data_IF_963688251732
#
_entry.id   IF_963688251732
#
_cell.length_a   1.000
_cell.length_b   1.000
_cell.length_c   1.000
_cell.angle_alpha   90.00
_cell.angle_beta   90.00
_cell.angle_gamma   90.00
#
_symmetry.space_group_name_H-M   'P 1'
#
loop_
_entity.id
_entity.type
_entity.pdbx_description
1 polymer ?
#
# COMPACT_ATOMS: atom_id res chain seq x y z
N UNK A 1 5.38 23.17 0.87
CA UNK A 1 6.14 22.31 1.25
C UNK A 1 5.05 21.17 1.15
N UNK A 2 4.04 21.25 1.74
CA UNK A 2 3.47 20.00 2.47
C UNK A 2 2.26 19.74 1.87
N UNK A 3 1.89 20.66 0.66
CA UNK A 3 1.20 20.28 -0.68
C UNK A 3 2.47 19.39 -1.59
N UNK A 4 3.72 19.29 -1.50
CA UNK A 4 4.25 19.19 -2.76
C UNK A 4 4.44 17.53 -1.98
N UNK A 5 4.80 17.24 -0.93
CA UNK A 5 4.41 15.80 0.31
C UNK A 5 3.19 15.05 -0.03
N UNK A 6 2.36 15.55 0.13
CA UNK A 6 1.05 15.22 0.25
C UNK A 6 0.96 14.54 -1.48
N UNK A 7 0.94 15.48 -2.81
CA UNK A 7 1.07 15.30 -3.81
C UNK A 7 2.17 13.68 -4.45
N UNK A 8 2.70 13.62 -3.65
CA UNK A 8 3.85 12.65 -4.36
C UNK A 8 3.62 11.45 -3.04
N UNK A 9 3.13 11.40 -2.27
CA UNK A 9 2.48 10.57 -1.40
C UNK A 9 0.79 10.07 -1.60
N UNK A 10 0.07 10.71 -2.26
CA UNK A 10 -1.16 10.41 -3.06
C UNK A 10 -0.79 9.88 -4.77
N UNK A 11 0.39 9.98 -5.38
CA UNK A 11 0.74 9.46 -6.20
C UNK A 11 1.34 8.57 -6.41
N UNK A 12 2.25 8.11 -5.58
CA UNK A 12 2.70 6.84 -5.13
C UNK A 12 1.62 5.57 -4.66
N UNK A 13 0.49 6.77 -3.60
CA UNK A 13 -0.71 5.37 -3.26
C UNK A 13 -1.22 5.04 -4.60
N UNK A 14 -1.85 5.77 -5.18
CA UNK A 14 -2.75 5.75 -6.55
C UNK A 14 -1.93 4.46 -7.51
N UNK A 15 -0.89 4.70 -7.72
CA UNK A 15 -0.08 3.52 -8.78
C UNK A 15 0.16 2.30 -8.15
N UNK A 16 0.51 1.91 -6.51
CA UNK A 16 0.50 1.45 -5.96
C UNK A 16 -1.21 0.57 -5.78
N UNK A 17 -1.81 1.32 -5.68
CA UNK A 17 -3.72 0.40 -6.22
C UNK A 17 -3.93 0.28 -7.44
N UNK A 18 -3.15 0.48 -8.57
CA UNK A 18 -3.32 0.54 -9.95
C UNK A 18 -2.74 -1.21 -9.95
N UNK A 19 -1.67 -1.15 -9.09
CA UNK A 19 -1.00 -2.10 -9.78
C UNK A 19 -1.79 -3.21 -8.95
N UNK A 20 -2.20 -3.17 -8.08
CA UNK A 20 -3.06 -4.08 -7.05
C UNK A 20 -4.50 -4.51 -8.00
N UNK A 21 -4.93 -3.25 -8.31
CA UNK A 21 -6.02 -3.29 -9.27
C UNK A 21 -5.68 -4.34 -10.42
N UNK A 22 -4.42 -3.81 -11.11
CA UNK A 22 -4.12 -5.10 -12.35
C UNK A 22 -3.85 -6.30 -12.19
N UNK A 23 -3.72 -6.94 -10.65
CA UNK A 23 -3.41 -8.24 -10.01
C UNK A 23 -4.69 -8.70 -10.06
N UNK A 24 -6.01 -8.05 -9.25
CA UNK A 24 -7.20 -8.50 -9.49
C UNK A 24 -7.73 -8.85 -10.88
N UNK A 25 -7.10 -7.96 -11.71
CA UNK A 25 -8.09 -8.05 -13.20
C UNK A 25 -6.93 -9.55 -14.11
N UNK A 26 -6.18 -10.29 -13.02
CA UNK A 26 -5.28 -11.29 -14.14
C UNK A 26 -4.16 -11.13 -14.62
N UNK A 27 -3.36 -9.66 -14.42
CA UNK A 27 -2.56 -9.32 -14.20
C UNK A 27 -0.84 -10.38 -13.42
N UNK A 28 -0.11 -10.60 -14.23
CA UNK A 28 0.97 -11.49 -13.18
C UNK A 28 2.00 -10.93 -12.91
N UNK A 29 2.54 -9.13 -14.07
CA UNK A 29 3.99 -9.12 -13.50
C UNK A 29 4.17 -8.65 -12.49
N UNK A 30 5.23 -8.53 -11.53
CA UNK A 30 5.58 -8.13 -10.78
C UNK A 30 4.65 -9.22 -9.31
N UNK A 31 4.36 -10.13 -9.42
CA UNK A 31 3.50 -10.85 -8.47
C UNK A 31 4.55 -11.63 -7.88
N UNK A 32 4.75 -12.18 -8.60
CA UNK A 32 6.34 -13.28 -7.92
C UNK A 32 7.41 -12.63 -7.55
N UNK A 33 7.42 -11.32 -7.62
CA UNK A 33 8.59 -10.30 -6.91
C UNK A 33 8.33 -10.26 -5.93
N UNK A 34 6.91 -9.58 -5.35
CA UNK A 34 6.02 -9.14 -4.28
C UNK A 34 5.87 -10.04 -3.44
N UNK A 35 5.54 -11.22 -3.63
CA UNK A 35 4.99 -12.45 -2.75
C UNK A 35 5.98 -13.43 -2.44
N UNK A 36 7.20 -13.25 -1.55
CA UNK A 36 7.74 -14.29 -1.23
C UNK A 36 7.96 -15.81 -0.95
N UNK A 37 8.55 -16.79 -1.91
CA UNK A 37 8.58 -17.82 -2.30
C UNK A 37 9.75 -18.49 -0.86
N UNK A 38 9.27 -19.86 -0.18
CA UNK A 38 10.26 -20.60 0.03
C UNK A 38 11.32 -21.36 -0.68
N UNK A 39 12.41 -20.92 -1.31
CA UNK A 39 13.35 -21.18 -1.40
C UNK A 39 13.54 -22.93 -0.87
N UNK A 40 12.86 -23.62 -0.60
CA UNK A 40 12.73 -24.69 -0.49
C UNK A 40 13.98 -25.85 -0.88
N UNK A 41 15.19 -25.70 -0.11
CA UNK A 41 16.14 -26.96 -0.92
C UNK A 41 15.54 -28.20 -1.70
N UNK A 42 15.99 -28.54 -2.97
CA UNK A 42 15.85 -29.57 -3.60
C UNK A 42 13.88 -29.55 -4.28
N UNK A 43 12.93 -28.77 -4.40
CA UNK A 43 11.85 -29.10 -4.59
C UNK A 43 11.07 -27.87 -4.65
N UNK A 44 10.55 -27.56 -5.79
CA UNK A 44 10.31 -26.18 -6.50
C UNK A 44 9.50 -24.97 -5.66
N UNK A 45 10.06 -24.10 -6.15
CA UNK A 45 9.51 -22.10 -5.66
C UNK A 45 8.14 -22.59 -5.17
N UNK A 46 7.66 -22.80 -4.02
CA UNK A 46 6.02 -22.50 -3.42
C UNK A 46 6.16 -21.61 -2.70
N UNK A 47 5.35 -20.96 -2.66
CA UNK A 47 4.64 -19.00 -2.52
C UNK A 47 4.60 -19.52 -0.76
N UNK A 48 4.86 -18.59 0.21
CA UNK A 48 4.79 -18.92 1.49
C UNK A 48 3.40 -17.97 1.54
N UNK A 49 2.66 -17.55 0.87
CA UNK A 49 1.12 -17.40 0.72
C UNK A 49 1.05 -16.88 -0.53
N UNK A 50 -0.62 -17.59 -0.82
CA UNK A 50 -1.48 -17.17 -2.08
C UNK A 50 -2.27 -15.91 -1.93
N UNK A 51 -1.83 -14.73 -2.70
CA UNK A 51 -2.80 -13.61 -2.01
C UNK A 51 -3.90 -13.97 -3.17
N UNK A 52 -5.41 -14.14 -2.17
CA UNK A 52 -6.79 -13.81 -2.78
C UNK A 52 -7.11 -13.04 -3.85
N UNK A 53 -7.62 -12.71 -4.85
CA UNK A 53 -8.06 -11.40 -5.37
C UNK A 53 -8.83 -10.63 -4.37
N UNK A 54 -9.67 -11.53 -4.02
CA UNK A 54 -10.54 -10.33 -2.64
C UNK A 54 -9.62 -9.65 -1.53
N UNK A 55 -8.60 -9.92 -1.28
CA UNK A 55 -7.70 -9.39 -0.17
C UNK A 55 -6.93 -8.24 -1.43
N UNK A 56 -6.49 -8.68 -2.40
CA UNK A 56 -5.96 -7.78 -3.19
C UNK A 56 -6.52 -6.72 -4.03
N UNK A 57 -7.82 -6.93 -4.35
CA UNK A 57 -8.75 -5.89 -4.61
C UNK A 57 -9.01 -4.90 -3.37
N UNK A 58 -9.02 -5.15 -1.98
CA UNK A 58 -9.45 -4.45 -0.62
C UNK A 58 -7.93 -3.47 -0.66
N UNK A 59 -6.55 -4.48 -0.74
CA UNK A 59 -5.58 -3.41 -0.82
C UNK A 59 -5.83 -2.50 -1.98
N UNK A 60 -6.20 -2.62 -2.53
CA UNK A 60 -5.96 -1.42 -4.19
C UNK A 60 -7.66 -0.30 -3.55
N UNK A 61 -8.48 -0.78 -3.07
CA UNK A 61 -9.53 0.55 -2.53
C UNK A 61 -8.79 0.66 -1.05
N UNK A 62 -7.77 0.61 -0.31
CA UNK A 62 -7.75 1.06 0.64
C UNK A 62 -6.64 2.01 0.70
N UNK A 63 -5.63 2.08 -0.32
CA UNK A 63 -4.86 2.67 -1.21
C UNK A 63 -5.22 3.99 -2.02
N UNK A 64 -6.76 3.80 -2.46
CA UNK A 64 -6.99 4.91 -3.40
C UNK A 64 -7.53 5.70 -2.25
N UNK A 65 -8.46 5.09 -1.22
CA UNK A 65 -9.01 6.38 -0.18
C UNK A 65 -8.07 6.53 0.28
N UNK A 66 -6.29 6.01 0.77
CA UNK A 66 -5.39 6.74 1.53
C UNK A 66 -5.26 7.90 0.32
N UNK A 67 -4.74 7.53 -1.00
CA UNK A 67 -4.23 9.01 -2.05
C UNK A 67 -4.88 9.90 -1.22
N UNK A 68 -6.48 9.77 -1.82
CA UNK A 68 -7.89 11.11 -1.48
C UNK A 68 -7.51 11.67 0.07
N UNK A 69 -7.75 10.56 1.05
CA UNK A 69 -6.99 11.65 2.16
C UNK A 69 -5.99 12.23 2.39
N UNK A 70 -4.67 11.66 1.58
CA UNK A 70 -3.43 12.25 2.28
C UNK A 70 -3.47 13.80 1.25
N UNK A 71 -4.41 14.18 -0.05
CA UNK A 71 -4.74 14.92 -0.92
C UNK A 71 -5.59 16.24 -0.09
N UNK A 72 -6.64 15.45 0.58
CA UNK A 72 -7.41 15.95 1.92
C UNK A 72 -6.36 16.50 3.06
N UNK A 73 -5.75 16.00 3.66
CA UNK A 73 -4.77 16.57 4.51
C UNK A 73 -3.74 17.76 4.43
N UNK A 74 -3.27 17.20 3.13
CA UNK A 74 -2.15 18.08 2.67
C UNK A 74 -2.67 19.61 1.87
N UNK A 75 -4.21 19.82 1.90
CA UNK A 75 -4.90 20.92 1.90
C UNK A 75 -5.02 21.00 0.18
N UNK A 76 -4.91 20.25 -0.30
CA UNK A 76 -5.25 20.05 -1.86
C UNK A 76 -6.68 19.93 -2.66
N UNK A 77 -7.04 19.17 -2.16
CA UNK A 77 -8.53 18.18 -2.06
C UNK A 77 -9.13 18.94 -1.09
N UNK A 78 -10.40 19.00 -1.26
CA UNK A 78 -12.21 20.03 -0.18
C UNK A 78 -11.89 18.70 0.72
N UNK A 79 -11.79 19.06 1.94
CA UNK A 79 -12.30 17.93 3.11
C UNK A 79 -13.81 17.58 3.43
N UNK A 80 -13.77 16.24 3.11
CA UNK A 80 -15.32 16.09 2.95
C UNK A 80 -15.98 15.28 4.74
N UNK A 81 -14.24 14.77 5.70
CA UNK A 81 -14.72 14.73 6.75
C UNK A 81 -14.61 15.59 8.20
N UNK A 82 -14.94 15.58 9.18
CA UNK A 82 -14.46 16.52 10.38
C UNK A 82 -12.98 17.15 10.36
N UNK A 83 -13.04 18.12 10.74
CA UNK A 83 -11.32 18.36 10.84
C UNK A 83 -10.72 17.67 11.88
N UNK A 84 -11.04 17.42 13.00
CA UNK A 84 -10.46 16.52 13.99
C UNK A 84 -10.33 15.16 13.59
N UNK A 85 -10.95 14.50 12.51
CA UNK A 85 -10.16 12.87 11.50
C UNK A 85 -9.12 13.10 10.91
N UNK A 86 -8.53 14.42 10.92
CA UNK A 86 -7.70 14.60 9.67
C UNK A 86 -6.28 14.24 10.30
N UNK A 87 -6.38 14.79 11.54
CA UNK A 87 -4.62 14.49 12.24
C UNK A 87 -4.58 12.97 12.76
N UNK A 88 -6.03 12.66 13.52
CA UNK A 88 -6.01 11.11 13.83
C UNK A 88 -5.60 10.05 12.70
N UNK A 89 -6.19 10.03 12.22
CA UNK A 89 -6.27 9.60 10.50
C UNK A 89 -4.68 9.63 9.86
N UNK A 90 -4.14 10.45 9.65
CA UNK A 90 -2.43 11.25 9.92
C UNK A 90 -1.83 9.94 10.59
N UNK A 91 -1.92 10.48 11.78
CA UNK A 91 -1.47 9.40 12.65
C UNK A 91 -1.19 7.66 12.18
N UNK A 92 -2.60 7.81 12.54
CA UNK A 92 -2.61 6.39 11.77
C UNK A 92 -1.94 5.92 11.28
N UNK A 93 -2.51 6.41 9.81
CA UNK A 93 -1.69 5.55 8.34
C UNK A 93 -0.25 6.03 8.82
N UNK A 94 0.61 6.65 9.62
CA UNK A 94 2.24 6.82 9.59
C UNK A 94 2.32 4.81 10.62
N UNK A 95 1.14 5.06 11.64
CA UNK A 95 1.98 3.79 12.11
C UNK A 95 2.13 2.71 11.74
N UNK A 96 0.66 2.16 10.67
CA UNK A 96 0.05 1.42 10.02
C UNK A 96 1.56 0.82 8.63
N UNK A 97 2.18 2.07 8.48
CA UNK A 97 2.70 1.83 7.53
C UNK A 97 4.56 1.89 7.60
N UNK A 98 4.21 2.48 9.10
CA UNK A 98 5.58 2.50 10.03
C UNK A 98 5.66 0.61 10.63
N UNK A 99 5.09 0.40 10.42
CA UNK A 99 4.46 -1.37 11.21
C UNK A 99 4.46 -2.14 10.14
N UNK A 100 3.85 -1.99 8.59
CA UNK A 100 4.12 -2.42 7.43
C UNK A 100 5.69 -2.43 7.01
N UNK A 101 6.33 -1.00 7.17
CA UNK A 101 7.82 -1.10 7.20
C UNK A 101 8.98 -2.09 8.05
N UNK A 102 8.35 -2.04 9.51
CA UNK A 102 9.09 -3.45 10.30
C UNK A 102 8.53 -4.66 9.92
N UNK A 103 7.21 -5.02 9.11
CA UNK A 103 7.15 -6.48 9.24
C UNK A 103 7.59 -7.05 7.80
N UNK A 104 7.92 -6.14 6.78
CA UNK A 104 8.89 -6.78 5.93
C UNK A 104 10.32 -6.90 6.17
N UNK A 105 10.96 -6.33 7.04
CA UNK A 105 12.12 -6.92 7.59
C UNK A 105 12.90 -7.99 8.02
N UNK A 106 12.13 -9.56 8.04
CA UNK A 106 12.60 -10.95 8.47
C UNK A 106 13.58 -11.52 6.69
N UNK A 107 13.11 -10.16 6.00
CA UNK A 107 13.59 -10.25 4.42
C UNK A 107 13.97 -9.39 3.69
N UNK A 108 13.93 -8.40 3.81
CA UNK A 108 14.64 -7.24 3.52
C UNK A 108 14.68 -5.57 4.52
N UNK A 109 15.61 -5.94 5.33
CA UNK A 109 15.61 -4.66 5.96
C UNK A 109 15.80 -3.18 5.35
N UNK A 110 15.40 -1.71 5.87
CA UNK A 110 15.60 -0.79 5.80
C UNK A 110 17.16 -0.50 4.92
N UNK A 111 16.78 0.26 3.96
CA UNK A 111 17.78 1.02 3.13
C UNK A 111 17.55 2.26 3.45
#
# INVERSE_FOLDING_TARGET
MIEGLASLTACVAFVLGGVHAYWVLGGRRGLMIAVPAKAAAGAGEEPLFRPTRTATAVVALLLAAMGIFVLQLGGIAEPWLPRWFYPIGGWLLAAVFALRAVGDFPVAGLF
#
